data_IF_909388285001
#
_entry.id   IF_909388285001
#
_cell.length_a   1.000
_cell.length_b   1.000
_cell.length_c   1.000
_cell.angle_alpha   90.00
_cell.angle_beta   90.00
_cell.angle_gamma   90.00
#
_symmetry.space_group_name_H-M   'P 1'
#
loop_
_entity.id
_entity.type
_entity.pdbx_description
1 polymer ?
#
# COMPACT_ATOMS: atom_id res chain seq x y z
N UNK A 1 22.38 -25.05 -7.78
CA UNK A 1 22.57 -23.32 -7.53
C UNK A 1 21.32 -23.63 -6.48
N UNK A 2 20.93 -23.25 -5.38
CA UNK A 2 19.97 -23.14 -4.24
C UNK A 2 19.26 -21.54 -3.78
N UNK A 3 19.78 -20.77 -5.50
CA UNK A 3 19.31 -19.14 -5.32
C UNK A 3 17.48 -19.44 -5.53
N UNK A 4 17.14 -18.59 -4.68
CA UNK A 4 15.77 -18.13 -4.32
C UNK A 4 15.50 -16.50 -4.34
N UNK A 5 14.90 -16.04 -5.25
CA UNK A 5 15.08 -14.44 -5.06
C UNK A 5 13.56 -14.22 -4.36
N UNK A 6 12.34 -15.01 -3.57
CA UNK A 6 11.51 -15.25 -2.93
C UNK A 6 12.44 -14.75 -1.32
N UNK A 7 13.67 -15.64 -0.66
CA UNK A 7 14.47 -15.57 0.25
C UNK A 7 15.12 -14.77 0.43
N UNK A 8 15.48 -13.26 -0.75
CA UNK A 8 16.37 -12.60 -0.57
C UNK A 8 16.33 -11.48 0.55
N UNK A 9 17.16 -10.87 1.44
CA UNK A 9 16.95 -9.87 2.20
C UNK A 9 15.74 -8.54 1.37
N UNK A 10 16.25 -8.05 0.07
CA UNK A 10 15.40 -7.42 -0.61
C UNK A 10 13.92 -7.68 -0.49
N UNK A 11 13.79 -8.55 -0.90
CA UNK A 11 12.38 -9.09 -0.89
C UNK A 11 11.54 -9.21 0.21
N UNK A 12 12.53 -9.46 1.26
CA UNK A 12 11.86 -9.59 2.78
C UNK A 12 11.77 -8.16 3.22
N UNK A 13 12.14 -7.14 3.26
CA UNK A 13 12.21 -6.28 3.23
C UNK A 13 10.86 -5.31 2.50
N UNK A 14 10.82 -5.68 1.42
CA UNK A 14 9.09 -5.41 0.01
C UNK A 14 8.23 -5.72 0.93
N UNK A 15 8.54 -7.29 1.39
CA UNK A 15 6.98 -7.41 1.81
C UNK A 15 6.67 -6.66 2.90
N UNK A 16 7.17 -6.02 3.83
CA UNK A 16 6.98 -5.40 4.83
C UNK A 16 6.06 -3.90 4.47
N UNK A 17 6.46 -3.64 2.83
CA UNK A 17 5.00 -2.66 3.05
C UNK A 17 3.74 -3.34 2.08
N UNK A 18 3.49 -4.97 2.86
CA UNK A 18 2.15 -5.29 2.32
C UNK A 18 0.97 -4.99 3.22
N UNK A 19 -0.18 -3.98 3.15
CA UNK A 19 -0.82 -3.22 3.88
C UNK A 19 -1.37 -4.33 5.28
N UNK A 20 -1.07 -5.93 5.27
CA UNK A 20 -1.05 -6.87 6.32
C UNK A 20 0.35 -6.95 7.04
N UNK A 21 1.35 -6.31 6.83
CA UNK A 21 2.20 -6.16 7.62
C UNK A 21 2.76 -5.18 7.91
N UNK A 22 2.38 -4.13 7.41
CA UNK A 22 3.36 -2.65 7.37
C UNK A 22 1.94 -2.49 8.93
N UNK A 23 2.68 -2.14 10.12
CA UNK A 23 2.33 -1.43 11.18
C UNK A 23 1.22 -0.60 11.10
N UNK A 24 1.19 0.51 10.30
CA UNK A 24 0.25 1.99 10.12
C UNK A 24 -1.22 1.41 9.31
N UNK A 25 -0.81 0.57 9.19
CA UNK A 25 -2.40 -0.01 7.62
C UNK A 25 -2.97 -1.41 8.21
N UNK A 26 -2.00 -2.09 8.85
CA UNK A 26 -2.80 -3.91 9.14
C UNK A 26 -4.12 -3.52 10.25
N UNK A 27 -3.89 -2.59 10.78
CA UNK A 27 -5.27 -2.60 11.44
C UNK A 27 -6.30 -1.27 11.25
N UNK A 28 -5.82 -0.39 10.11
CA UNK A 28 -7.09 0.38 9.46
C UNK A 28 -8.41 -0.62 8.54
N UNK A 29 -9.16 0.48 7.93
CA UNK A 29 -10.20 0.09 7.73
C UNK A 29 -9.78 -0.99 6.42
N UNK A 30 -10.88 -1.99 5.42
CA UNK A 30 -10.74 -2.55 4.63
C UNK A 30 -10.26 -1.87 3.44
N UNK A 31 -10.37 -0.33 3.47
CA UNK A 31 -10.12 0.40 1.98
C UNK A 31 -8.67 0.98 2.00
N UNK A 32 -7.73 0.59 3.73
CA UNK A 32 -6.25 0.72 3.81
C UNK A 32 -5.78 -0.48 2.96
N UNK A 33 -6.51 -1.43 2.18
CA UNK A 33 -5.72 -2.74 1.43
C UNK A 33 -4.66 -1.92 0.69
N UNK A 34 -5.35 -0.35 -0.10
CA UNK A 34 -4.23 -0.10 -0.95
C UNK A 34 -2.70 0.41 0.08
N UNK A 35 -2.92 0.28 1.41
CA UNK A 35 -1.01 0.37 1.88
C UNK A 35 -0.84 0.99 1.71
N UNK A 36 0.60 1.50 1.92
CA UNK A 36 1.57 2.54 2.11
C UNK A 36 1.56 3.41 0.76
N UNK A 37 0.78 3.17 -0.04
CA UNK A 37 0.91 3.52 -1.67
C UNK A 37 1.89 3.34 -2.60
N UNK A 38 1.90 3.82 -3.33
CA UNK A 38 2.81 3.68 -4.47
C UNK A 38 4.64 3.78 -4.06
N UNK A 39 5.76 2.94 -4.16
CA UNK A 39 6.51 2.77 -3.58
C UNK A 39 7.81 3.83 -4.81
N UNK A 40 6.86 3.79 -5.67
CA UNK A 40 8.02 5.21 -6.96
C UNK A 40 7.55 6.33 -6.19
N UNK A 41 6.49 6.34 -6.17
CA UNK A 41 5.57 7.79 -5.72
C UNK A 41 6.48 8.32 -4.46
N UNK A 42 6.84 7.45 -3.47
CA UNK A 42 7.40 7.25 -1.95
C UNK A 42 8.41 7.93 -2.60
N UNK A 43 9.55 7.40 -3.08
CA UNK A 43 10.73 7.60 -3.74
C UNK A 43 11.07 8.89 -4.04
N UNK A 44 10.33 9.13 -5.07
CA UNK A 44 10.24 10.56 -5.85
C UNK A 44 10.01 11.45 -4.98
N UNK A 45 9.48 11.31 -4.17
CA UNK A 45 8.68 12.75 -2.71
C UNK A 45 9.64 12.63 -1.72
N UNK A 46 10.07 11.03 -1.11
CA UNK A 46 11.23 11.06 -0.10
C UNK A 46 12.49 10.11 -0.26
N UNK A 47 12.74 10.21 -1.33
CA UNK A 47 14.46 9.39 -1.33
C UNK A 47 14.34 7.72 -1.15
N UNK A 48 12.75 7.63 -0.40
CA UNK A 48 12.68 6.29 0.21
C UNK A 48 11.51 5.59 -0.46
N UNK A 49 11.73 4.65 -0.66
CA UNK A 49 10.79 3.84 -1.78
C UNK A 49 10.05 2.89 -0.48
N UNK A 50 10.47 2.70 0.72
CA UNK A 50 10.04 1.91 2.09
C UNK A 50 8.68 2.79 2.68
N UNK A 51 9.27 4.09 2.33
CA UNK A 51 8.00 5.51 3.07
C UNK A 51 7.34 5.30 2.82
N UNK A 52 6.03 6.32 3.14
CA UNK A 52 4.47 5.93 2.90
C UNK A 52 4.44 7.26 1.88
N UNK A 53 3.86 7.17 0.83
CA UNK A 53 3.24 7.91 -0.15
C UNK A 53 1.81 8.02 0.58
N UNK A 54 1.70 9.09 0.88
CA UNK A 54 0.49 9.58 1.74
C UNK A 54 -0.24 10.22 0.96
N UNK A 55 -0.03 10.85 -0.33
CA UNK A 55 -0.76 11.46 -0.88
C UNK A 55 -1.73 10.75 -1.58
N UNK A 56 -0.62 9.69 -1.95
CA UNK A 56 -1.93 8.48 -3.03
C UNK A 56 -2.33 7.62 -2.11
N UNK A 57 -1.98 7.15 -1.02
CA UNK A 57 -2.98 6.57 0.34
C UNK A 57 -4.30 7.40 -0.05
N UNK A 58 -4.22 8.46 0.24
CA UNK A 58 -5.44 9.32 0.80
C UNK A 58 -6.36 9.24 -0.73
N UNK A 59 -6.00 9.51 -2.07
CA UNK A 59 -6.20 9.56 -3.01
C UNK A 59 -7.12 8.21 -3.05
N UNK A 60 -6.42 7.27 -2.79
CA UNK A 60 -7.06 5.53 -3.08
C UNK A 60 -8.06 5.21 -1.90
N UNK A 61 -7.78 5.73 -0.83
CA UNK A 61 -9.15 5.96 0.16
C UNK A 61 -10.58 6.59 0.04
N UNK A 62 -10.18 8.01 -0.73
CA UNK A 62 -11.27 8.71 -0.95
C UNK A 62 -12.37 8.40 -2.73
N UNK A 63 -11.16 7.54 -3.65
CA UNK A 63 -12.28 6.39 -4.56
C UNK A 63 -12.57 5.46 -4.12
N UNK A 64 -12.36 4.61 -3.53
CA UNK A 64 -12.73 3.50 -2.68
C UNK A 64 -14.19 3.74 -2.03
N UNK A 65 -14.26 5.25 -1.21
CA UNK A 65 -15.28 5.39 -0.78
C UNK A 65 -16.32 6.11 -1.91
N UNK A 66 -16.11 6.59 -3.00
CA UNK A 66 -16.96 7.33 -3.83
C UNK A 66 -17.46 5.70 -4.25
N UNK A 67 -16.41 4.69 -4.82
CA UNK A 67 -17.03 3.49 -5.41
C UNK A 67 -17.80 2.87 -4.72
N UNK A 68 -18.07 2.27 -3.23
CA UNK A 68 -18.69 2.18 -2.08
C UNK A 68 -20.04 3.03 -2.54
N UNK A 69 -19.94 4.45 -2.26
CA UNK A 69 -21.64 4.74 -2.19
C UNK A 69 -22.05 5.17 -3.47
N UNK A 70 -21.48 4.72 -4.67
CA UNK A 70 -21.87 4.71 -6.11
C UNK A 70 -22.80 3.60 -6.18
N UNK A 71 -22.14 2.27 -5.70
CA UNK A 71 -22.86 0.77 -5.39
C UNK A 71 -24.04 0.92 -4.89
N UNK A 72 -24.30 1.60 -3.61
CA UNK A 72 -25.11 1.49 -2.96
C UNK A 72 -26.08 2.42 -3.34
N UNK A 73 -25.83 3.93 -4.00
CA UNK A 73 -27.20 4.62 -4.59
C UNK A 73 -27.35 4.35 -6.24
N UNK A 74 -27.14 3.17 -6.75
CA UNK A 74 -27.73 2.46 -7.84
C UNK A 74 -28.78 1.09 -7.75
N UNK A 75 -28.37 0.74 -5.78
CA UNK A 75 -29.55 -0.07 -6.07
C UNK A 75 -30.87 0.30 -5.77
#
# INVERSE_FOLDING_TARGET
SDFRIAKTEVVAAWRQRLPLRHPEFRDRDAKALCGPGCAWGARDLTGDELAVDAALTAFTEEIFDELIWSEFTRG
#
